data_IF_158882317831
#
_entry.id   IF_158882317831
#
_cell.length_a   1.000
_cell.length_b   1.000
_cell.length_c   1.000
_cell.angle_alpha   90.00
_cell.angle_beta   90.00
_cell.angle_gamma   90.00
#
_symmetry.space_group_name_H-M   'P 1'
#
loop_
_entity.id
_entity.type
_entity.pdbx_description
1 polymer ?
#
# COMPACT_ATOMS: atom_id res chain seq x y z
N UNK A 1 20.60 2.25 -10.64
CA UNK A 1 19.32 1.98 -9.56
C UNK A 1 18.95 0.97 -10.05
N UNK A 2 18.85 0.20 -8.85
CA UNK A 2 17.91 -1.25 -9.12
C UNK A 2 16.85 -1.06 -8.78
N UNK A 3 15.64 -1.80 -9.88
CA UNK A 3 14.56 -1.57 -9.56
C UNK A 3 14.16 -3.24 -8.60
N UNK A 4 13.06 -3.27 -7.56
CA UNK A 4 12.35 -4.17 -7.10
C UNK A 4 10.95 -4.34 -7.45
N UNK A 5 10.59 -5.54 -7.09
CA UNK A 5 9.01 -5.24 -6.68
C UNK A 5 8.50 -6.48 -5.75
N UNK A 6 7.79 -5.94 -5.63
CA UNK A 6 6.88 -6.88 -4.57
C UNK A 6 5.70 -7.51 -5.16
N UNK A 7 4.70 -8.67 -5.11
CA UNK A 7 3.86 -9.18 -5.95
C UNK A 7 2.96 -10.20 -4.45
N UNK A 8 1.67 -9.60 -4.53
CA UNK A 8 0.97 -10.26 -3.50
C UNK A 8 -0.55 -10.41 -3.66
N UNK A 9 -1.15 -11.66 -3.36
CA UNK A 9 -2.79 -12.11 -3.97
C UNK A 9 -3.29 -12.51 -2.74
N UNK A 10 -4.17 -12.06 -2.38
CA UNK A 10 -5.38 -12.66 -1.45
C UNK A 10 -6.59 -12.86 -1.72
N UNK A 11 -6.99 -13.81 -1.31
CA UNK A 11 -8.77 -13.90 -1.91
C UNK A 11 -9.43 -13.55 -0.48
N UNK A 12 -10.55 -12.68 -0.85
CA UNK A 12 -11.23 -12.34 0.48
C UNK A 12 -13.05 -13.05 0.08
N UNK A 13 -13.53 -13.41 0.79
CA UNK A 13 -15.40 -13.80 0.92
C UNK A 13 -16.06 -12.18 0.78
N UNK A 14 -15.47 -11.67 0.33
CA UNK A 14 -16.61 -10.36 0.36
C UNK A 14 -16.94 -9.90 -1.45
N UNK A 15 -17.79 -9.55 -1.83
CA UNK A 15 -18.24 -8.59 -2.98
C UNK A 15 -17.24 -7.56 -3.13
N UNK A 16 -17.01 -7.65 -4.70
CA UNK A 16 -16.30 -6.69 -5.46
C UNK A 16 -16.58 -4.57 -4.83
N UNK A 17 -17.57 -4.96 -4.91
CA UNK A 17 -18.30 -3.48 -3.91
C UNK A 17 -18.09 -2.85 -2.94
N UNK A 18 -18.02 -4.16 -1.71
CA UNK A 18 -17.37 -4.33 -0.90
C UNK A 18 -15.53 -4.08 -0.76
N UNK A 19 -15.32 -4.70 -1.23
CA UNK A 19 -13.65 -4.14 -1.06
C UNK A 19 -13.78 -2.81 -1.57
N UNK A 20 -14.11 -2.22 -2.89
CA UNK A 20 -13.85 -1.59 -3.48
C UNK A 20 -14.27 -0.06 -2.20
N UNK A 21 -15.55 0.06 -1.63
CA UNK A 21 -15.47 0.73 -0.46
C UNK A 21 -14.37 0.45 0.24
N UNK A 22 -13.97 -0.46 0.27
CA UNK A 22 -13.24 -0.21 1.76
C UNK A 22 -11.60 0.39 1.42
N UNK A 23 -11.26 -0.45 0.33
CA UNK A 23 -10.19 -0.04 -0.19
C UNK A 23 -9.64 1.40 -0.67
N UNK A 24 -10.92 1.80 -1.67
CA UNK A 24 -11.35 3.43 -2.26
C UNK A 24 -10.89 4.49 -1.23
N UNK A 25 -11.21 4.09 -0.03
CA UNK A 25 -11.22 5.22 1.40
C UNK A 25 -9.81 5.35 2.06
N UNK A 26 -9.07 6.60 1.90
CA UNK A 26 -7.78 6.26 2.18
C UNK A 26 -7.53 6.29 4.02
N UNK A 27 -9.17 6.71 4.93
CA UNK A 27 -9.04 6.79 5.33
C UNK A 27 -8.83 4.67 6.09
N UNK A 28 -9.25 4.16 5.96
CA UNK A 28 -8.94 2.53 6.30
C UNK A 28 -7.38 2.25 5.78
N UNK A 29 -6.80 2.81 4.95
CA UNK A 29 -4.90 2.19 5.00
C UNK A 29 -4.56 2.17 6.77
N UNK A 30 -4.95 3.07 7.73
CA UNK A 30 -4.47 3.12 8.88
C UNK A 30 -4.88 1.62 9.79
N UNK A 31 -6.11 0.82 9.31
CA UNK A 31 -6.67 -0.52 9.63
C UNK A 31 -5.54 -1.68 9.05
N UNK A 32 -4.89 -1.55 8.34
CA UNK A 32 -4.37 -2.35 7.76
C UNK A 32 -2.57 -2.07 7.50
N UNK A 33 -2.21 -1.18 8.27
CA UNK A 33 -1.06 -0.59 8.75
C UNK A 33 -0.71 -0.91 10.17
N UNK A 34 0.49 -1.37 9.89
CA UNK A 34 1.39 -1.74 11.33
C UNK A 34 1.14 -0.50 12.49
N UNK A 35 1.27 -1.35 13.69
CA UNK A 35 0.85 0.02 14.66
C UNK A 35 1.93 1.02 14.95
N UNK A 36 2.98 0.34 15.08
CA UNK A 36 4.24 0.60 14.78
C UNK A 36 5.25 1.31 14.06
N UNK A 37 4.36 1.47 12.41
CA UNK A 37 4.51 2.49 11.53
C UNK A 37 3.61 3.92 11.82
N UNK A 38 3.21 4.24 13.24
CA UNK A 38 2.65 5.35 13.78
C UNK A 38 2.08 6.32 12.12
N UNK A 39 1.20 5.30 11.80
CA UNK A 39 0.30 6.01 10.61
C UNK A 39 -0.71 7.14 10.61
N UNK A 40 -0.15 8.04 10.07
CA UNK A 40 -1.12 9.16 10.21
C UNK A 40 -1.45 10.42 9.15
N UNK A 41 -2.78 10.38 9.05
CA UNK A 41 -3.12 11.49 7.67
C UNK A 41 -3.22 12.61 8.38
N UNK A 42 -2.43 13.27 7.26
CA UNK A 42 -2.27 15.15 7.26
C UNK A 42 -3.39 15.84 6.83
N UNK A 43 -3.35 15.26 5.65
CA UNK A 43 -4.24 16.00 4.22
C UNK A 43 -5.03 14.75 3.21
N UNK A 44 -6.00 15.19 2.71
CA UNK A 44 -6.63 14.86 1.12
C UNK A 44 -6.91 13.37 1.17
N UNK A 45 -7.67 12.75 2.39
CA UNK A 45 -8.20 11.56 2.53
C UNK A 45 -10.40 12.35 3.14
N UNK A 46 -10.29 13.38 2.72
CA UNK A 46 -11.65 13.76 2.77
C UNK A 46 -12.59 13.33 2.07
N UNK A 47 -12.46 12.61 1.24
CA UNK A 47 -12.91 11.81 -0.18
C UNK A 47 -12.57 10.81 -0.71
N UNK A 48 -13.11 9.64 -1.28
CA UNK A 48 -12.65 8.24 -1.68
C UNK A 48 -11.88 9.04 -3.02
N UNK A 49 -10.95 7.87 -3.30
CA UNK A 49 -9.92 7.63 -4.24
C UNK A 49 -10.70 8.81 -5.49
N UNK A 50 -9.79 9.81 -6.21
CA UNK A 50 -9.66 9.78 -7.67
C UNK A 50 -8.24 10.27 -8.21
N UNK A 51 -8.31 10.05 -9.34
CA UNK A 51 -6.99 10.56 -10.32
C UNK A 51 -6.90 11.71 -10.07
N UNK A 52 -5.62 11.97 -9.59
CA UNK A 52 -4.77 13.64 -9.31
C UNK A 52 -5.06 13.86 -7.60
N UNK A 53 -5.41 13.13 -7.12
CA UNK A 53 -5.63 13.33 -5.61
C UNK A 53 -4.56 13.30 -4.72
N UNK A 54 -3.80 14.01 -3.61
CA UNK A 54 -2.83 13.98 -3.22
C UNK A 54 -3.05 13.74 -1.83
N UNK A 55 -2.57 12.47 -1.69
CA UNK A 55 -2.56 12.31 0.16
C UNK A 55 -1.68 12.80 1.22
N UNK A 56 -1.45 13.39 1.87
CA UNK A 56 -0.01 13.44 2.89
C UNK A 56 -0.22 12.73 4.38
N UNK A 57 0.72 12.25 4.39
CA UNK A 57 0.47 11.30 5.65
C UNK A 57 2.23 11.24 6.47
N UNK A 58 2.05 11.22 7.63
CA UNK A 58 3.39 10.69 8.72
C UNK A 58 3.34 8.90 8.66
N UNK A 59 4.48 8.60 8.36
CA UNK A 59 4.87 7.28 8.95
C UNK A 59 6.19 6.84 9.42
N UNK A 60 6.36 6.13 10.20
CA UNK A 60 7.63 5.38 10.92
C UNK A 60 8.14 4.23 10.20
N UNK A 61 8.40 3.95 8.78
CA UNK A 61 8.43 3.04 8.63
C UNK A 61 9.50 2.05 8.77
N UNK A 62 10.96 2.98 9.36
CA UNK A 62 12.42 2.37 9.95
C UNK A 62 12.75 2.95 10.65
N UNK A 63 13.02 2.18 12.44
CA UNK A 63 13.71 2.44 13.63
C UNK A 63 13.03 3.49 14.52
N UNK A 64 11.25 3.71 14.05
CA UNK A 64 10.58 4.67 14.58
C UNK A 64 10.82 6.02 13.89
N UNK A 65 11.83 6.51 13.18
CA UNK A 65 12.01 7.49 12.70
C UNK A 65 10.77 7.99 11.61
N UNK A 66 10.13 9.58 12.19
CA UNK A 66 8.91 9.70 11.64
C UNK A 66 9.28 9.97 10.07
N UNK A 67 9.14 9.71 9.24
CA UNK A 67 9.00 10.75 7.54
C UNK A 67 7.55 11.52 7.30
N UNK A 68 7.66 12.17 6.62
CA UNK A 68 6.65 12.70 5.82
C UNK A 68 6.14 12.00 4.40
N UNK A 69 5.32 11.31 3.89
CA UNK A 69 4.89 10.70 2.83
C UNK A 69 3.52 11.32 1.85
N UNK A 70 4.01 12.07 0.90
CA UNK A 70 3.22 12.60 -0.02
C UNK A 70 2.82 11.38 -1.61
N UNK A 71 1.35 11.12 -1.42
CA UNK A 71 1.03 9.91 -2.12
C UNK A 71 0.17 10.55 -3.20
N UNK A 72 0.52 10.57 -5.17
CA UNK A 72 -1.03 10.44 -5.42
C UNK A 72 -1.28 9.61 -6.17
N UNK A 73 -2.88 9.37 -6.21
CA UNK A 73 -3.67 8.30 -6.89
C UNK A 73 -3.69 8.86 -8.73
N UNK A 74 -3.02 8.21 -9.10
CA UNK A 74 -2.50 8.58 -10.90
C UNK A 74 -3.55 8.08 -11.60
N UNK A 75 -4.47 6.89 -11.44
CA UNK A 75 -4.95 6.32 -11.83
C UNK A 75 -6.25 5.32 -11.13
N UNK A 76 -7.53 5.34 -11.35
CA UNK A 76 -8.84 4.55 -10.85
C UNK A 76 -9.80 4.52 -12.25
N UNK A 77 -10.15 3.64 -11.81
CA UNK A 77 -11.38 2.23 -12.60
C UNK A 77 -12.03 1.63 -11.65
N UNK A 78 -13.04 2.56 -11.23
CA UNK A 78 -14.21 1.75 -10.05
C UNK A 78 -13.84 0.20 -10.46
N UNK A 79 -14.28 -0.84 -9.13
CA UNK A 79 -13.89 -2.08 -9.03
C UNK A 79 -13.60 -2.71 -9.75
N UNK A 80 -12.36 -2.10 -10.20
CA UNK A 80 -10.95 -2.71 -10.97
C UNK A 80 -9.28 -2.66 -10.46
N UNK A 81 -9.10 -1.10 -10.65
CA UNK A 81 -7.67 -0.96 -10.28
C UNK A 81 -7.51 -0.09 -9.66
N UNK A 82 -6.74 0.61 -9.14
CA UNK A 82 -5.82 2.17 -8.71
C UNK A 82 -4.30 2.12 -8.48
N UNK A 83 -3.47 3.12 -8.60
CA UNK A 83 -2.33 3.29 -8.86
C UNK A 83 -1.84 4.43 -7.89
N UNK A 84 -1.71 4.30 -7.05
CA UNK A 84 -0.74 5.12 -6.19
C UNK A 84 0.37 5.43 -6.38
N UNK A 85 1.04 6.88 -6.25
CA UNK A 85 2.57 6.93 -6.47
C UNK A 85 3.44 8.00 -5.49
N UNK A 86 4.42 7.58 -4.85
CA UNK A 86 4.62 8.08 -3.73
C UNK A 86 5.38 9.43 -4.86
N UNK A 87 5.26 11.04 -4.26
CA UNK A 87 5.70 12.39 -5.11
C UNK A 87 6.43 12.54 -4.01
N UNK A 88 7.03 12.56 -2.58
CA UNK A 88 8.25 12.12 -1.88
C UNK A 88 7.49 11.49 -0.80
N UNK A 89 8.86 11.19 -0.52
CA UNK A 89 8.93 10.22 0.76
C UNK A 89 10.43 9.56 0.51
N UNK A 90 10.46 8.31 1.75
CA UNK A 90 11.47 7.45 1.93
C UNK A 90 12.53 6.59 0.60
N UNK A 91 11.57 6.09 -0.57
CA UNK A 91 11.97 5.83 -1.49
C UNK A 91 12.52 6.75 -2.66
N UNK A 92 13.70 6.28 -3.62
CA UNK A 92 13.45 7.78 -5.00
C UNK A 92 12.02 6.62 -6.02
N UNK A 93 11.86 5.77 -6.26
CA UNK A 93 10.61 5.44 -6.81
C UNK A 93 9.38 4.27 -6.07
N UNK A 94 8.17 4.69 -6.06
CA UNK A 94 6.97 3.72 -5.14
C UNK A 94 6.23 4.07 -6.23
N UNK A 95 5.60 2.79 -6.67
CA UNK A 95 4.55 2.67 -7.61
C UNK A 95 3.74 1.58 -7.10
N UNK A 96 2.66 1.71 -6.94
CA UNK A 96 2.02 1.17 -6.41
C UNK A 96 0.60 0.57 -6.54
N UNK A 97 0.19 -0.57 -7.56
CA UNK A 97 -0.89 -0.89 -8.22
C UNK A 97 -1.81 -2.40 -7.46
N UNK A 98 -3.11 -1.64 -7.30
CA UNK A 98 -4.54 -2.02 -6.76
C UNK A 98 -4.96 -2.96 -7.70
N UNK A 99 -5.24 -4.24 -7.64
CA UNK A 99 -5.96 -4.73 -8.97
C UNK A 99 -7.43 -6.05 -7.85
N UNK A 100 -8.32 -5.61 -8.49
CA UNK A 100 -9.31 -6.35 -7.67
C UNK A 100 -10.03 -7.38 -9.07
N UNK A 101 -10.84 -8.32 -8.61
CA UNK A 101 -11.15 -9.56 -9.63
C UNK A 101 -11.98 -10.20 -9.04
N UNK A 102 -13.48 -10.34 -9.44
CA UNK A 102 -14.23 -11.33 -9.09
C UNK A 102 -14.05 -12.50 -8.99
N UNK A 103 -14.22 -13.23 -8.16
CA UNK A 103 -13.74 -14.84 -8.60
C UNK A 103 -14.97 -15.75 -7.62
N UNK A 104 -15.36 -17.08 -7.85
CA UNK A 104 -16.31 -17.75 -7.13
C UNK A 104 -16.18 -18.20 -5.99
N UNK A 105 -17.41 -17.09 -5.23
CA UNK A 105 -17.17 -17.08 -3.58
C UNK A 105 -16.63 -15.94 -2.86
N UNK A 106 -16.21 -15.09 -3.76
CA UNK A 106 -15.15 -13.62 -3.34
C UNK A 106 -14.73 -12.86 -4.50
N UNK A 107 -13.80 -12.09 -4.18
CA UNK A 107 -13.07 -11.46 -4.87
C UNK A 107 -11.02 -11.91 -4.79
N UNK A 108 -10.13 -12.05 -5.87
CA UNK A 108 -9.16 -12.17 -5.87
C UNK A 108 -8.44 -10.15 -5.87
N UNK A 109 -7.76 -10.14 -4.68
CA UNK A 109 -7.20 -9.11 -4.79
C UNK A 109 -5.52 -9.40 -4.92
N UNK A 110 -4.79 -7.99 -5.73
CA UNK A 110 -3.63 -8.60 -6.54
C UNK A 110 -2.95 -7.07 -5.75
N UNK A 111 -1.73 -6.64 -5.66
CA UNK A 111 -1.01 -5.67 -5.18
C UNK A 111 0.50 -5.85 -6.24
N UNK A 112 0.64 -4.88 -6.60
CA UNK A 112 2.01 -4.98 -7.33
C UNK A 112 2.79 -3.68 -7.04
N UNK A 113 3.73 -3.66 -6.43
CA UNK A 113 4.50 -2.54 -5.93
C UNK A 113 5.90 -2.88 -6.37
N UNK A 114 5.95 -1.53 -7.57
CA UNK A 114 7.79 -1.62 -8.34
C UNK A 114 8.48 -0.33 -7.23
N UNK A 115 9.52 -0.14 -6.95
CA UNK A 115 10.12 0.18 -6.02
C UNK A 115 11.74 0.53 -6.35
N UNK A 116 12.15 1.76 -5.98
CA UNK A 116 13.50 1.84 -5.64
C UNK A 116 14.40 2.69 -4.74
N UNK A 117 15.15 2.25 -3.96
CA UNK A 117 15.99 3.09 -3.02
C UNK A 117 16.94 3.70 -3.53
N UNK A 118 16.87 5.22 -2.59
CA UNK A 118 17.62 5.89 -2.85
C UNK A 118 19.07 5.68 -2.43
N UNK A 119 20.49 6.99 -2.53
CA UNK A 119 21.94 6.34 -1.66
C UNK A 119 22.30 5.15 -2.73
N UNK A 120 22.33 4.79 -4.33
CA UNK A 120 23.07 4.26 -5.17
C UNK A 120 23.50 2.53 -4.17
N UNK A 121 24.51 2.32 -4.13
CA UNK A 121 25.16 1.39 -3.75
C UNK A 121 24.65 0.89 -2.32
N UNK A 122 25.19 1.83 -1.35
CA UNK A 122 24.23 1.95 0.13
C UNK A 122 23.09 1.59 0.27
N UNK A 123 22.11 2.07 -0.64
CA UNK A 123 20.66 1.71 -0.74
C UNK A 123 20.81 0.52 -0.66
N UNK A 124 21.07 -0.19 -2.03
CA UNK A 124 21.04 -1.54 -1.91
C UNK A 124 21.07 -2.56 -1.28
N UNK A 125 22.79 -1.92 -0.23
CA UNK A 125 23.05 -2.96 1.39
C UNK A 125 22.20 -2.63 1.90
N UNK A 126 21.33 -1.47 2.12
CA UNK A 126 20.28 -1.56 3.06
C UNK A 126 19.04 -2.32 2.67
N UNK A 127 18.50 -2.39 1.61
CA UNK A 127 17.45 -2.75 0.99
C UNK A 127 17.78 -4.79 1.23
N UNK A 128 19.06 -5.21 1.41
CA UNK A 128 19.49 -6.91 1.37
C UNK A 128 19.16 -6.89 2.57
N UNK A 129 20.00 -6.39 3.80
CA UNK A 129 19.53 -6.23 5.24
C UNK A 129 18.90 -6.17 6.21
N UNK A 130 17.93 -4.99 5.55
CA UNK A 130 16.43 -4.93 6.53
C UNK A 130 15.58 -4.65 5.65
N UNK A 131 15.70 -3.95 4.55
CA UNK A 131 14.20 -3.25 3.56
C UNK A 131 13.58 -4.26 3.31
N UNK A 132 13.81 -5.30 2.58
CA UNK A 132 13.51 -6.14 2.10
C UNK A 132 12.46 -7.04 2.63
N UNK A 133 13.48 -6.95 4.46
CA UNK A 133 12.16 -7.96 5.17
C UNK A 133 11.15 -7.33 5.99
N UNK A 134 11.45 -6.19 5.86
CA UNK A 134 10.52 -5.13 6.26
C UNK A 134 9.48 -4.73 5.43
N UNK A 135 9.49 -4.48 4.63
CA UNK A 135 8.11 -4.72 3.27
C UNK A 135 7.77 -5.98 3.29
N UNK A 136 8.28 -6.91 3.46
CA UNK A 136 7.83 -8.52 3.64
C UNK A 136 6.51 -8.39 5.29
N UNK A 137 6.96 -7.84 5.97
CA UNK A 137 6.66 -7.88 7.32
C UNK A 137 4.88 -7.09 7.12
N UNK A 138 5.42 -6.08 7.01
CA UNK A 138 4.16 -5.07 6.17
C UNK A 138 3.24 -5.63 5.82
N UNK A 139 3.60 -6.33 4.67
CA UNK A 139 2.66 -7.18 3.46
C UNK A 139 1.69 -7.95 4.21
N UNK A 140 2.34 -8.92 5.00
CA UNK A 140 1.88 -10.02 5.84
C UNK A 140 1.15 -9.21 6.97
N UNK A 141 0.84 -8.42 7.50
CA UNK A 141 0.53 -7.78 8.89
C UNK A 141 -0.72 -7.57 7.86
N UNK A 142 -0.91 -6.80 6.93
CA UNK A 142 -1.63 -6.00 5.90
C UNK A 142 -2.68 -7.43 5.75
N UNK A 143 -2.07 -8.32 5.19
CA UNK A 143 -2.86 -9.85 4.87
C UNK A 143 -3.75 -10.13 5.83
N UNK A 144 -3.29 -10.62 6.89
CA UNK A 144 -4.04 -10.92 8.18
C UNK A 144 -4.98 -9.92 8.94
N UNK A 145 -4.80 -8.25 8.62
CA UNK A 145 -5.63 -7.74 9.10
C UNK A 145 -6.89 -7.71 7.90
N UNK A 146 -6.50 -7.97 6.35
CA UNK A 146 -7.49 -8.37 6.03
C UNK A 146 -8.50 -9.49 6.09
N UNK A 147 -7.98 -10.54 6.59
CA UNK A 147 -8.63 -11.75 7.08
C UNK A 147 -9.28 -11.84 8.51
N UNK A 148 -9.01 -10.50 9.84
CA UNK A 148 -9.89 -10.40 10.73
C UNK A 148 -10.82 -9.40 10.27
N UNK A 149 -10.62 -8.67 9.21
CA UNK A 149 -11.57 -7.62 9.06
C UNK A 149 -12.99 -8.52 8.24
N UNK A 150 -12.47 -9.58 7.19
CA UNK A 150 -13.31 -10.27 6.18
C UNK A 150 -13.41 -11.40 6.01
N UNK A 151 -12.90 -12.37 6.63
CA UNK A 151 -12.24 -13.49 6.74
C UNK A 151 -11.65 -14.16 5.63
N UNK A 152 -11.93 -15.17 5.73
CA UNK A 152 -10.64 -16.03 4.37
C UNK A 152 -11.80 -17.14 3.72
N UNK A 153 -11.16 -16.62 2.33
CA UNK A 153 -11.41 -17.92 1.06
C UNK A 153 -10.98 -19.07 1.41
#
# INVERSE_FOLDING_TARGET
MKLYQIKTQQKLPISIEKAWDFFSNPKNLKKITPEEMSFEIISGAEKSIYPGQIIQYNVSPIFGIKLRWGTEITHVIDNKYFVDEQRFGPYSLWHHKHFFKEIKGGILMEDVVDYKIPLGWLGQLAHFIFVKNRLKKIFKFRENMLVKLFGKL
#
